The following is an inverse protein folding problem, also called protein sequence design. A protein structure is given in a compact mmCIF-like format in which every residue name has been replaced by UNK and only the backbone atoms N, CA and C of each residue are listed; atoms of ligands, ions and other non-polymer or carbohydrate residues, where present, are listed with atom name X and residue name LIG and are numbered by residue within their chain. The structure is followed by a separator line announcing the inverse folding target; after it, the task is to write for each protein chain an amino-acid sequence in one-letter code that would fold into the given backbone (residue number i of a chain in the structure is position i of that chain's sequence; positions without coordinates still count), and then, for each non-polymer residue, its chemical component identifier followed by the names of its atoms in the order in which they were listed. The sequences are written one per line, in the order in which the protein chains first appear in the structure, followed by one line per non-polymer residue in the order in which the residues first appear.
data_IF_155579185702
#
_entry.id   IF_155579185702
#
_cell.length_a   1.000
_cell.length_b   1.000
_cell.length_c   1.000
_cell.angle_alpha   90.00
_cell.angle_beta   90.00
_cell.angle_gamma   90.00
#
_symmetry.space_group_name_H-M   'P 1'
#
loop_
_entity.id
_entity.type
_entity.pdbx_description
1 polymer ?
#
# COMPACT_ATOMS: atom_id res chain seq x y z
N UNK A 1 -1.92 2.08 12.30
CA UNK A 1 -1.80 0.16 11.96
C UNK A 1 -0.41 0.39 10.82
N UNK A 2 0.26 -0.64 11.12
CA UNK A 2 1.41 -0.22 9.82
C UNK A 2 0.66 -0.98 8.62
N UNK A 3 0.98 -0.74 7.50
CA UNK A 3 0.69 -1.27 6.27
C UNK A 3 1.72 -2.74 5.88
N UNK A 4 0.82 -3.72 5.83
CA UNK A 4 1.31 -4.65 5.32
C UNK A 4 2.09 -4.58 4.11
N UNK A 5 3.11 -5.28 3.83
CA UNK A 5 3.77 -5.02 2.43
C UNK A 5 3.83 -6.42 1.60
N UNK A 6 3.73 -6.97 0.33
CA UNK A 6 3.81 -8.06 0.28
C UNK A 6 4.71 -7.96 -1.31
N UNK A 7 5.64 -8.25 -1.29
CA UNK A 7 6.83 -8.46 -2.26
C UNK A 7 6.38 -9.63 -3.33
N UNK A 8 5.66 -9.10 -4.46
CA UNK A 8 5.78 -10.46 -5.23
C UNK A 8 6.90 -11.48 -6.33
N UNK A 9 6.96 -12.04 -5.43
CA UNK A 9 8.16 -12.73 -6.43
C UNK A 9 7.74 -13.74 -7.07
N UNK A 10 6.53 -13.99 -7.62
CA UNK A 10 5.21 -14.86 -8.54
C UNK A 10 6.28 -15.61 -8.87
N UNK A 11 6.58 -15.78 -10.33
CA UNK A 11 7.33 -16.55 -11.05
C UNK A 11 8.86 -16.18 -11.63
N UNK A 12 9.26 -15.26 -10.78
CA UNK A 12 10.30 -13.78 -11.46
C UNK A 12 11.70 -14.72 -10.88
N UNK A 13 11.43 -16.11 -10.17
CA UNK A 13 12.96 -16.36 -10.09
C UNK A 13 13.31 -17.58 -11.57
N UNK A 14 12.15 -17.91 -12.47
CA UNK A 14 12.70 -18.66 -13.74
C UNK A 14 12.81 -19.98 -13.54
N UNK A 15 11.74 -20.63 -12.65
CA UNK A 15 12.59 -22.04 -11.85
C UNK A 15 13.90 -21.95 -11.10
N UNK A 16 14.61 -21.33 -10.69
CA UNK A 16 15.41 -21.49 -9.75
C UNK A 16 15.43 -20.96 -8.54
N UNK A 17 15.68 -22.18 -7.71
CA UNK A 17 15.71 -22.24 -6.35
C UNK A 17 16.42 -21.10 -6.02
N UNK A 18 17.81 -21.00 -6.62
CA UNK A 18 18.87 -20.25 -6.31
C UNK A 18 18.23 -18.56 -6.18
N UNK A 19 18.00 -18.45 -7.64
CA UNK A 19 17.21 -16.89 -8.01
C UNK A 19 15.83 -16.86 -6.70
N UNK A 20 15.02 -17.68 -6.38
CA UNK A 20 14.61 -17.30 -5.09
C UNK A 20 14.86 -16.95 -4.11
N UNK A 21 15.79 -17.57 -3.53
CA UNK A 21 16.43 -17.38 -2.33
C UNK A 21 16.73 -15.57 -2.11
N UNK A 22 18.30 -15.57 -3.55
CA UNK A 22 18.01 -14.10 -3.53
C UNK A 22 17.03 -13.06 -3.61
N UNK A 23 15.97 -13.57 -4.55
CA UNK A 23 14.48 -12.54 -4.39
C UNK A 23 14.28 -12.58 -2.85
N UNK A 24 14.21 -13.45 -1.90
CA UNK A 24 13.80 -13.90 -0.43
C UNK A 24 15.23 -12.46 0.28
N UNK A 25 16.24 -12.58 -0.05
CA UNK A 25 17.34 -12.00 0.91
C UNK A 25 16.79 -10.23 0.46
N UNK A 26 16.36 -10.12 -0.92
CA UNK A 26 16.41 -8.62 -1.46
C UNK A 26 15.19 -7.91 -0.88
N UNK A 27 14.48 -8.99 -1.22
CA UNK A 27 13.03 -8.77 -0.33
C UNK A 27 12.68 -8.13 1.15
N UNK A 28 13.73 -9.01 1.87
CA UNK A 28 13.97 -8.66 3.44
C UNK A 28 14.67 -7.25 3.88
N UNK A 29 15.88 -7.11 2.97
CA UNK A 29 16.72 -5.83 3.00
C UNK A 29 15.80 -5.22 2.62
N UNK A 30 15.18 -4.75 1.52
CA UNK A 30 13.91 -3.99 1.04
C UNK A 30 12.78 -3.12 2.95
N UNK A 31 12.97 -4.34 3.61
CA UNK A 31 11.65 -4.50 4.44
C UNK A 31 10.32 -4.42 4.18
N UNK A 32 10.08 -5.39 3.40
CA UNK A 32 9.01 -5.98 3.25
C UNK A 32 8.61 -6.68 4.27
N UNK A 33 7.15 -7.24 5.13
CA UNK A 33 6.70 -7.74 5.54
C UNK A 33 6.49 -9.19 4.75
N UNK A 34 6.42 -9.75 3.97
CA UNK A 34 6.37 -11.04 3.17
C UNK A 34 6.78 -10.73 2.14
N UNK A 35 7.38 -11.90 1.41
CA UNK A 35 7.90 -12.17 0.11
C UNK A 35 6.53 -13.37 -0.41
N UNK A 36 5.84 -13.31 -1.88
CA UNK A 36 5.05 -14.15 -1.92
C UNK A 36 5.35 -14.73 -3.75
N UNK A 37 4.97 -16.26 -3.62
CA UNK A 37 5.67 -17.27 -4.85
C UNK A 37 4.20 -17.34 -5.56
N UNK A 38 4.08 -18.18 -6.23
CA UNK A 38 3.17 -19.11 -6.78
C UNK A 38 3.09 -20.36 -7.62
N UNK A 39 2.83 -21.35 -6.73
CA UNK A 39 2.40 -22.75 -6.40
C UNK A 39 1.09 -23.17 -7.53
N UNK A 40 2.48 -24.20 -8.23
CA UNK A 40 1.04 -25.27 -9.42
C UNK A 40 2.01 -25.83 -9.88
N UNK A 41 0.48 -26.74 -10.34
CA UNK A 41 1.21 -27.80 -10.78
C UNK A 41 0.76 -27.41 -12.94
N UNK A 42 1.78 -27.11 -14.24
CA UNK A 42 1.47 -27.14 -14.90
C UNK A 42 -0.03 -27.03 -15.92
N UNK A 43 0.21 -28.90 -15.61
CA UNK A 43 -1.04 -29.24 -16.46
C UNK A 43 -2.26 -29.54 -15.57
N UNK A 44 -2.07 -28.70 -14.42
CA UNK A 44 -3.49 -28.82 -13.69
C UNK A 44 -3.83 -27.58 -13.87
N UNK A 45 -2.86 -26.22 -13.92
CA UNK A 45 -3.42 -24.80 -14.15
C UNK A 45 -4.22 -24.69 -15.54
N UNK A 46 -3.43 -25.00 -16.63
CA UNK A 46 -4.08 -24.44 -18.08
C UNK A 46 -4.30 -25.75 -18.91
N UNK A 47 -5.42 -25.71 -19.72
CA UNK A 47 -4.90 -26.40 -20.80
C UNK A 47 -4.85 -26.85 -21.29
N UNK A 48 -4.24 -28.07 -22.33
CA UNK A 48 -3.04 -27.87 -23.41
C UNK A 48 -3.41 -26.93 -24.84
N UNK A 49 -4.99 -26.54 -24.92
CA UNK A 49 -5.42 -25.70 -25.50
C UNK A 49 -5.48 -24.21 -25.06
N UNK A 50 -5.03 -23.96 -23.88
CA UNK A 50 -4.61 -22.64 -23.28
C UNK A 50 -3.97 -21.85 -24.42
N UNK A 51 -4.28 -20.59 -24.49
CA UNK A 51 -3.45 -19.61 -25.42
C UNK A 51 -2.55 -18.86 -24.19
N UNK A 52 -1.12 -18.45 -24.61
CA UNK A 52 -0.81 -16.75 -23.59
C UNK A 52 -1.83 -15.62 -23.97
N UNK A 53 -1.23 -15.03 -22.62
CA UNK A 53 -2.28 -13.50 -23.05
C UNK A 53 -1.20 -12.88 -23.58
N UNK A 54 -1.62 -11.89 -24.09
CA UNK A 54 -0.89 -10.92 -25.05
C UNK A 54 -0.24 -10.07 -24.39
N UNK A 55 0.19 -9.84 -23.68
CA UNK A 55 1.66 -9.22 -22.19
C UNK A 55 2.29 -10.07 -22.32
N UNK A 56 2.30 -11.59 -22.06
CA UNK A 56 2.86 -13.01 -22.16
C UNK A 56 3.63 -13.14 -23.62
N UNK A 57 2.68 -13.35 -24.29
CA UNK A 57 3.70 -13.32 -25.80
C UNK A 57 4.08 -11.92 -26.16
N UNK A 58 4.13 -10.92 -25.99
CA UNK A 58 4.72 -9.73 -25.94
C UNK A 58 6.32 -10.02 -24.70
N UNK A 59 6.28 -10.59 -23.76
CA UNK A 59 7.20 -10.95 -22.88
C UNK A 59 8.30 -11.73 -23.14
N UNK A 60 7.39 -13.05 -23.86
CA UNK A 60 8.19 -14.43 -23.67
C UNK A 60 7.87 -14.97 -25.49
N UNK A 61 7.23 -14.20 -26.13
CA UNK A 61 7.34 -14.62 -27.18
C UNK A 61 6.28 -15.64 -27.70
N UNK A 62 5.88 -16.01 -29.00
CA UNK A 62 4.51 -16.18 -29.44
C UNK A 62 4.91 -18.03 -29.62
N UNK A 63 5.59 -18.46 -29.65
CA UNK A 63 6.48 -20.07 -30.37
C UNK A 63 5.68 -21.20 -29.50
N UNK A 64 5.65 -20.87 -27.53
CA UNK A 64 5.57 -22.22 -27.11
C UNK A 64 3.95 -21.54 -26.21
N UNK A 65 3.58 -22.49 -26.35
CA UNK A 65 2.19 -22.71 -25.52
C UNK A 65 2.27 -22.14 -24.31
N UNK A 66 0.91 -21.88 -23.59
CA UNK A 66 1.03 -21.30 -22.01
C UNK A 66 1.33 -22.12 -21.21
N UNK A 67 0.79 -23.66 -21.26
CA UNK A 67 1.73 -24.65 -20.43
C UNK A 67 3.22 -24.85 -20.44
N UNK A 68 3.68 -24.68 -21.88
CA UNK A 68 5.29 -25.04 -21.75
C UNK A 68 5.58 -23.72 -21.46
N UNK A 69 5.54 -22.76 -21.58
CA UNK A 69 5.86 -21.23 -20.60
C UNK A 69 6.10 -22.10 -18.68
N UNK A 70 5.44 -22.30 -18.26
CA UNK A 70 4.50 -22.48 -17.40
C UNK A 70 5.44 -23.52 -16.72
N UNK A 71 5.64 -24.43 -17.37
CA UNK A 71 6.53 -26.05 -17.05
C UNK A 71 8.39 -25.43 -17.23
N UNK A 72 8.25 -24.10 -17.32
CA UNK A 72 9.99 -23.87 -17.10
C UNK A 72 9.89 -22.59 -15.81
N UNK A 73 8.77 -22.79 -15.23
CA UNK A 73 8.80 -21.54 -14.50
C UNK A 73 8.19 -22.16 -12.92
N UNK A 74 7.91 -23.40 -13.17
CA UNK A 74 7.58 -23.77 -11.76
C UNK A 74 8.97 -24.77 -11.12
N UNK A 75 8.83 -24.92 -9.50
CA UNK A 75 9.55 -25.11 -8.41
C UNK A 75 8.08 -25.91 -8.18
N UNK A 76 9.55 -27.12 -7.25
CA UNK A 76 9.06 -28.58 -6.93
C UNK A 76 8.07 -28.35 -5.79
N UNK A 77 7.85 -29.28 -5.10
CA UNK A 77 7.27 -28.73 -3.57
C UNK A 77 8.29 -28.59 -2.83
N UNK A 78 9.33 -29.37 -3.06
CA UNK A 78 10.20 -29.71 -1.83
C UNK A 78 10.97 -28.80 -1.74
N UNK A 79 11.56 -27.43 -3.22
CA UNK A 79 11.98 -26.16 -2.95
C UNK A 79 11.31 -25.16 -2.04
N UNK A 80 9.67 -25.59 -2.42
CA UNK A 80 8.39 -24.60 -1.44
C UNK A 80 9.15 -24.78 0.01
N UNK A 81 9.09 -26.22 0.32
CA UNK A 81 10.00 -26.18 2.24
C UNK A 81 10.87 -25.70 2.34
N UNK A 82 11.95 -25.56 1.08
CA UNK A 82 13.66 -25.38 1.63
C UNK A 82 12.93 -23.88 1.60
N UNK A 83 12.29 -22.86 0.71
CA UNK A 83 12.12 -20.96 0.58
C UNK A 83 10.99 -21.07 1.84
N UNK A 84 10.78 -21.86 2.39
CA UNK A 84 9.62 -21.50 3.64
C UNK A 84 10.61 -21.54 5.07
N UNK A 85 11.50 -22.43 5.00
CA UNK A 85 12.32 -22.92 6.23
C UNK A 85 13.22 -21.26 5.83
N UNK A 86 13.84 -21.31 4.54
CA UNK A 86 14.61 -19.90 4.39
C UNK A 86 14.22 -18.78 4.91
N UNK A 87 13.04 -18.36 4.66
CA UNK A 87 12.40 -17.10 4.93
C UNK A 87 12.22 -16.99 6.09
N UNK A 88 12.03 -18.27 7.39
CA UNK A 88 12.13 -18.19 8.75
C UNK A 88 13.47 -17.64 9.17
N UNK A 89 14.59 -18.34 8.48
CA UNK A 89 16.09 -17.94 8.80
C UNK A 89 15.97 -16.17 8.84
N UNK A 90 15.57 -15.80 7.74
CA UNK A 90 16.01 -14.53 7.42
C UNK A 90 15.13 -13.31 7.99
N UNK A 91 13.91 -14.07 8.62
CA UNK A 91 13.06 -13.34 9.17
C UNK A 91 11.68 -12.19 8.68
N UNK A 92 11.66 -12.70 7.49
CA UNK A 92 10.49 -12.65 6.55
C UNK A 92 9.47 -13.50 6.31
N UNK A 93 8.40 -13.01 6.46
CA UNK A 93 6.84 -13.98 5.91
C UNK A 93 7.03 -14.60 5.14
N UNK A 94 6.72 -16.29 4.91
CA UNK A 94 6.62 -16.73 3.43
C UNK A 94 5.14 -16.59 3.09
N UNK A 95 4.91 -16.67 1.74
CA UNK A 95 3.44 -16.85 1.30
C UNK A 95 3.88 -17.23 0.19
N UNK A 96 2.49 -18.10 -0.28
CA UNK A 96 2.44 -18.59 -2.09
C UNK A 96 1.28 -18.52 -2.84
N UNK A 97 0.81 -18.35 -3.71
CA UNK A 97 -0.73 -18.37 -3.97
C UNK A 97 -0.86 -19.80 -4.95
N UNK A 98 -1.48 -20.61 -4.39
CA UNK A 98 -1.72 -22.00 -5.02
C UNK A 98 -2.85 -21.61 -5.99
N UNK A 99 -2.18 -22.41 -7.30
CA UNK A 99 -3.42 -22.43 -8.61
C UNK A 99 -3.83 -24.02 -9.22
N UNK A 100 -3.81 -24.76 -8.23
CA UNK A 100 -4.72 -25.80 -8.44
C UNK A 100 -4.85 -26.60 -6.80
N UNK A 101 -5.87 -27.55 -6.91
CA UNK A 101 -6.20 -28.19 -5.16
C UNK A 101 -4.93 -28.96 -4.83
N UNK A 102 -4.46 -29.53 -5.63
CA UNK A 102 -3.29 -30.21 -5.36
C UNK A 102 -2.31 -29.10 -4.16
N UNK A 103 -1.78 -28.05 -4.92
CA UNK A 103 -1.32 -26.84 -4.86
C UNK A 103 -1.82 -26.55 -3.19
N UNK A 104 -3.34 -26.32 -3.24
CA UNK A 104 -3.88 -25.81 -1.85
C UNK A 104 -3.48 -26.84 -0.88
N UNK A 105 -3.77 -28.15 -1.26
CA UNK A 105 -3.34 -29.10 -0.08
C UNK A 105 -2.17 -29.05 0.35
N UNK A 106 -0.51 -29.24 -0.83
CA UNK A 106 0.22 -29.16 -0.37
C UNK A 106 0.63 -27.42 0.52
N UNK A 107 0.23 -26.57 0.16
CA UNK A 107 0.42 -25.44 1.05
C UNK A 107 -0.55 -25.09 2.63
N UNK A 108 -1.14 -25.53 2.84
CA UNK A 108 -1.91 -26.27 3.89
C UNK A 108 -0.86 -26.44 4.66
N UNK A 109 0.00 -27.35 4.54
CA UNK A 109 0.69 -28.16 5.31
C UNK A 109 1.75 -27.23 5.71
N UNK A 110 2.18 -26.18 4.96
CA UNK A 110 3.24 -25.25 5.34
C UNK A 110 2.95 -24.30 6.10
N UNK A 111 1.63 -23.81 7.01
CA UNK A 111 1.37 -23.32 8.04
C UNK A 111 1.73 -21.75 7.48
N UNK A 112 1.25 -21.31 6.52
CA UNK A 112 1.35 -19.64 5.75
C UNK A 112 0.23 -19.00 6.85
N UNK A 113 0.72 -18.23 7.20
CA UNK A 113 -0.26 -16.90 7.54
C UNK A 113 -1.56 -16.52 7.40
N UNK A 114 -2.09 -16.44 6.50
CA UNK A 114 -2.64 -16.46 5.71
C UNK A 114 -2.75 -17.02 4.23
N UNK A 115 -4.02 -17.29 3.34
CA UNK A 115 -4.14 -16.94 2.08
C UNK A 115 -4.08 -16.30 1.20
N UNK A 116 -3.28 -16.33 0.27
CA UNK A 116 -3.26 -15.02 -0.85
C UNK A 116 -4.63 -15.64 -2.26
N UNK A 117 -5.57 -15.49 -2.59
CA UNK A 117 -6.46 -15.65 -3.70
C UNK A 117 -6.06 -14.62 -4.48
N UNK A 118 -5.54 -15.50 -5.61
CA UNK A 118 -5.84 -14.11 -6.88
C UNK A 118 -6.94 -13.89 -7.83
N UNK A 119 -6.80 -12.63 -8.45
CA UNK A 119 -8.00 -12.82 -9.23
C UNK A 119 -8.77 -13.84 -10.07
N UNK A 120 -7.94 -14.56 -11.24
CA UNK A 120 -8.30 -14.96 -11.89
C UNK A 120 -9.37 -16.66 -10.94
N UNK A 121 -9.03 -16.94 -9.90
CA UNK A 121 -9.70 -17.63 -9.27
C UNK A 121 -11.19 -17.13 -8.05
N UNK A 122 -11.66 -15.75 -8.36
CA UNK A 122 -12.97 -15.64 -7.87
C UNK A 122 -13.54 -16.12 -8.47
N UNK A 123 -14.14 -16.26 -9.34
CA UNK A 123 -15.58 -17.49 -10.08
C UNK A 123 -14.77 -18.60 -9.82
N UNK A 124 -13.62 -19.50 -9.92
CA UNK A 124 -13.55 -20.74 -9.48
C UNK A 124 -14.03 -21.24 -7.91
N UNK A 125 -15.22 -21.78 -7.79
CA UNK A 125 -16.27 -22.11 -6.69
C UNK A 125 -15.62 -23.21 -6.06
N UNK A 126 -15.16 -24.60 -6.52
CA UNK A 126 -14.46 -25.14 -6.04
C UNK A 126 -13.24 -24.98 -4.93
N UNK A 127 -12.44 -24.65 -6.13
CA UNK A 127 -10.57 -23.27 -5.32
C UNK A 127 -11.36 -22.63 -4.32
N UNK A 128 -12.71 -22.20 -3.80
CA UNK A 128 -12.95 -20.75 -3.06
C UNK A 128 -13.37 -21.88 -2.29
N UNK A 129 -14.26 -23.10 -2.00
CA UNK A 129 -14.70 -24.17 -0.77
C UNK A 129 -13.74 -24.15 -0.33
N UNK A 130 -12.60 -24.99 -1.31
CA UNK A 130 -11.55 -26.07 -0.80
C UNK A 130 -10.75 -24.92 0.25
N UNK A 131 -9.91 -23.43 -0.45
CA UNK A 131 -9.51 -23.07 0.84
C UNK A 131 -9.97 -22.41 1.86
N UNK A 132 -11.39 -21.57 1.53
CA UNK A 132 -12.06 -21.77 2.86
C UNK A 132 -12.10 -22.91 3.77
N UNK A 133 -12.62 -24.05 3.65
CA UNK A 133 -12.40 -25.24 4.70
C UNK A 133 -11.09 -25.27 5.08
N UNK A 134 -10.11 -24.40 5.26
CA UNK A 134 -9.11 -24.46 5.97
C UNK A 134 -8.76 -23.62 7.03
N UNK A 135 -10.25 -22.65 7.64
CA UNK A 135 -10.53 -21.80 8.50
C UNK A 135 -9.48 -20.47 8.46
N UNK A 136 -8.52 -20.30 7.50
CA UNK A 136 -7.63 -19.65 7.75
C UNK A 136 -8.42 -18.32 7.23
N UNK A 137 -6.96 -16.88 7.10
CA UNK A 137 -7.63 -15.37 7.09
C UNK A 137 -7.09 -15.59 5.31
N UNK A 138 -8.39 -14.86 4.52
CA UNK A 138 -7.85 -15.02 3.17
C UNK A 138 -7.54 -13.00 2.89
N UNK A 139 -6.74 -13.03 1.89
CA UNK A 139 -6.36 -12.11 1.64
C UNK A 139 -6.77 -12.18 -0.09
N UNK A 140 -8.28 -11.55 -0.87
CA UNK A 140 -8.76 -12.10 -2.11
C UNK A 140 -8.39 -10.72 -2.74
N UNK A 141 -7.96 -10.51 -4.38
CA UNK A 141 -7.82 -9.86 -4.99
C UNK A 141 -8.98 -9.70 -5.80
N UNK A 142 -9.24 -8.62 -6.72
CA UNK A 142 -10.62 -8.46 -7.37
C UNK A 142 -10.28 -8.26 -8.83
N UNK A 143 -9.00 -8.00 -9.38
CA UNK A 143 -8.97 -7.90 -10.93
C UNK A 143 -10.04 -8.36 -11.56
N UNK A 144 -10.05 -7.89 -12.25
CA UNK A 144 -11.51 -8.14 -14.07
C UNK A 144 -13.08 -8.75 -13.13
N UNK A 145 -13.21 -8.13 -11.99
CA UNK A 145 -14.55 -8.03 -11.17
C UNK A 145 -15.17 -6.83 -11.30
N UNK A 146 -16.58 -7.22 -11.07
CA UNK A 146 -17.66 -6.46 -10.76
C UNK A 146 -18.01 -6.40 -9.50
N UNK A 147 -19.23 -5.88 -8.32
CA UNK A 147 -18.67 -5.70 -7.14
C UNK A 147 -19.74 -6.80 -6.56
N UNK A 148 -21.08 -7.78 -7.76
CA UNK A 148 -21.50 -8.52 -7.50
C UNK A 148 -20.34 -10.12 -7.35
N UNK A 149 -20.00 -10.21 -8.49
CA UNK A 149 -19.30 -11.26 -8.42
C UNK A 149 -17.93 -11.47 -7.00
N UNK A 150 -17.51 -9.86 -7.07
CA UNK A 150 -16.90 -10.59 -5.55
C UNK A 150 -18.18 -10.52 -3.94
N UNK A 151 -19.02 -9.68 -4.28
CA UNK A 151 -20.19 -10.67 -3.25
C UNK A 151 -20.07 -11.88 -3.28
N UNK A 152 -20.71 -12.50 -4.47
CA UNK A 152 -20.56 -13.83 -4.36
C UNK A 152 -19.87 -14.90 -4.02
N UNK A 153 -18.33 -14.36 -4.36
CA UNK A 153 -16.84 -15.03 -3.75
C UNK A 153 -16.78 -14.58 -2.11
N UNK A 154 -17.04 -13.84 -1.88
CA UNK A 154 -17.50 -13.91 -0.32
C UNK A 154 -18.54 -14.33 0.26
N UNK A 155 -19.67 -14.49 -0.09
CA UNK A 155 -20.38 -15.52 0.31
C UNK A 155 -19.88 -16.89 0.26
N UNK A 156 -19.60 -17.49 -0.72
CA UNK A 156 -18.63 -19.01 -1.01
C UNK A 156 -17.95 -19.02 -0.06
N UNK A 157 -16.86 -18.35 0.41
CA UNK A 157 -15.73 -18.15 1.26
C UNK A 157 -16.48 -17.86 3.04
N UNK A 158 -17.24 -17.23 3.03
CA UNK A 158 -18.14 -16.98 4.40
C UNK A 158 -18.82 -18.31 5.28
N UNK A 159 -19.78 -19.04 3.55
CA UNK A 159 -20.27 -20.11 4.12
C UNK A 159 -20.16 -21.33 4.38
N UNK A 160 -18.43 -21.28 3.68
CA UNK A 160 -17.41 -22.31 3.59
C UNK A 160 -16.52 -22.36 4.68
N UNK A 161 -16.66 -20.85 5.80
CA UNK A 161 -15.54 -21.33 7.44
C UNK A 161 -14.38 -20.50 6.98
N UNK A 162 -14.64 -19.81 6.14
CA UNK A 162 -13.25 -19.20 6.14
C UNK A 162 -12.71 -17.95 7.57
N UNK A 163 -11.79 -18.11 7.58
CA UNK A 163 -11.20 -16.84 8.65
C UNK A 163 -11.99 -15.77 7.98
N UNK A 164 -10.88 -14.44 8.60
CA UNK A 164 -10.93 -13.02 8.36
C UNK A 164 -10.71 -12.64 6.64
N UNK A 165 -11.68 -12.27 5.73
CA UNK A 165 -11.40 -11.80 4.29
C UNK A 165 -11.09 -10.34 4.48
N UNK A 166 -9.79 -10.07 4.15
CA UNK A 166 -9.50 -9.06 3.10
C UNK A 166 -9.42 -8.66 1.93
N UNK A 167 -9.55 -7.69 1.30
CA UNK A 167 -9.91 -7.16 0.03
C UNK A 167 -8.78 -6.58 -0.57
N UNK A 168 -8.23 -7.29 -2.37
CA UNK A 168 -7.37 -6.29 -2.64
C UNK A 168 -7.81 -5.90 -3.55
N UNK A 169 -8.26 -4.31 -3.90
CA UNK A 169 -8.38 -4.12 -5.33
C UNK A 169 -6.73 -4.01 -6.38
N UNK A 170 -7.37 -4.24 -7.57
CA UNK A 170 -6.29 -4.32 -8.23
C UNK A 170 -6.70 -4.49 -10.37
N UNK A 171 -5.69 -3.93 -11.08
CA UNK A 171 -5.97 -4.33 -12.57
C UNK A 171 -5.21 -5.46 -13.03
N UNK A 172 -5.66 -6.40 -13.74
CA UNK A 172 -4.96 -7.39 -14.44
C UNK A 172 -3.84 -7.55 -15.51
N UNK A 173 -3.88 -6.18 -16.22
CA UNK A 173 -2.98 -5.25 -17.30
C UNK A 173 -1.54 -5.13 -16.80
N UNK A 174 -0.57 -6.13 -17.38
CA UNK A 174 0.96 -5.74 -17.07
C UNK A 174 1.77 -5.44 -18.37
N UNK A 175 2.08 -3.98 -17.84
CA UNK A 175 1.93 -2.85 -16.83
C UNK A 175 0.72 -2.29 -16.99
N UNK A 176 -0.14 -1.84 -15.66
CA UNK A 176 -1.44 -1.02 -15.56
C UNK A 176 -1.37 0.22 -16.08
N UNK A 177 -1.93 0.78 -16.96
CA UNK A 177 -2.24 1.79 -17.49
C UNK A 177 -2.94 2.62 -16.42
N UNK A 178 -1.86 4.00 -15.82
CA UNK A 178 -2.34 4.98 -14.67
C UNK A 178 -3.84 5.23 -14.78
N UNK A 179 -4.39 5.18 -15.86
CA UNK A 179 -6.65 5.89 -16.16
C UNK A 179 -6.94 4.65 -15.45
N UNK A 180 -6.49 3.32 -15.75
CA UNK A 180 -7.65 2.49 -15.72
C UNK A 180 -7.17 1.89 -13.60
N UNK A 181 -6.68 2.70 -13.20
CA UNK A 181 -5.79 1.94 -11.60
C UNK A 181 -7.43 2.34 -10.97
N UNK A 182 -7.78 3.38 -10.89
CA UNK A 182 -9.13 3.67 -10.22
C UNK A 182 -9.22 3.86 -8.49
N UNK A 183 -7.80 4.13 -7.79
CA UNK A 183 -7.58 4.14 -6.22
C UNK A 183 -8.58 4.19 -5.81
N UNK A 184 -10.12 5.45 -5.88
CA UNK A 184 -11.19 5.59 -5.13
C UNK A 184 -11.89 4.37 -5.16
N UNK A 185 -11.79 3.06 -5.99
CA UNK A 185 -12.71 1.79 -5.93
C UNK A 185 -12.47 1.20 -5.05
N UNK A 186 -11.36 1.47 -3.74
CA UNK A 186 -11.30 1.17 -2.46
C UNK A 186 -11.97 1.52 -1.43
N UNK A 187 -12.77 2.69 -1.77
CA UNK A 187 -12.94 3.59 -0.52
C UNK A 187 -14.75 2.46 -0.57
N UNK A 188 -15.14 2.37 -2.10
CA UNK A 188 -16.77 1.78 -2.52
C UNK A 188 -16.37 0.39 -1.83
N UNK A 189 -15.57 -0.47 -1.94
CA UNK A 189 -15.66 -1.68 -1.77
C UNK A 189 -15.39 -2.20 -0.18
N UNK A 190 -14.84 -0.80 0.66
CA UNK A 190 -14.92 -0.37 2.44
C UNK A 190 -15.99 -0.64 2.87
N UNK A 191 -16.60 0.52 2.22
CA UNK A 191 -18.14 0.73 2.61
C UNK A 191 -18.97 -0.23 2.37
N UNK A 192 -19.08 -0.83 1.13
CA UNK A 192 -19.84 -1.81 0.52
C UNK A 192 -19.83 -3.54 1.54
N UNK A 193 -18.66 -3.85 1.84
CA UNK A 193 -18.19 -4.98 2.04
C UNK A 193 -17.73 -4.86 3.91
N UNK A 194 -17.98 -3.76 3.90
CA UNK A 194 -17.21 -3.58 5.67
C UNK A 194 -16.03 -4.52 5.93
N UNK A 195 -15.03 -4.68 5.02
CA UNK A 195 -13.50 -5.57 5.10
C UNK A 195 -12.94 -4.19 4.74
N UNK A 196 -11.58 -5.12 5.77
CA UNK A 196 -10.42 -4.61 5.27
C UNK A 196 -10.06 -4.29 3.68
N UNK A 197 -9.48 -2.87 3.26
CA UNK A 197 -9.31 -3.38 1.62
C UNK A 197 -7.39 -2.74 1.41
N UNK A 198 -6.54 -3.49 0.85
CA UNK A 198 -5.80 -3.18 -0.22
C UNK A 198 -5.49 -2.96 -1.40
N UNK A 199 -4.66 -2.93 -1.70
CA UNK A 199 -4.03 -2.57 -3.19
C UNK A 199 -3.25 -3.49 -3.71
N UNK A 200 -3.27 -4.24 -4.69
CA UNK A 200 -2.66 -5.01 -5.69
C UNK A 200 -2.21 -4.51 -6.87
N UNK A 201 -0.57 -3.66 -6.99
CA UNK A 201 -0.88 -3.21 -7.92
C UNK A 201 0.39 -3.82 -9.20
N UNK A 202 0.05 -2.84 -9.65
CA UNK A 202 0.62 -3.48 -11.25
C UNK A 202 1.09 -2.70 -12.75
N UNK A 203 0.92 -1.13 -11.70
CA UNK A 203 1.43 -0.31 -12.46
C UNK A 203 3.20 0.03 -12.69
N UNK A 204 3.51 0.57 -13.62
CA UNK A 204 5.36 0.86 -13.55
C UNK A 204 5.49 2.03 -12.17
N UNK A 205 6.76 1.95 -11.82
CA UNK A 205 6.94 3.15 -10.67
C UNK A 205 6.50 2.39 -9.33
N UNK A 206 6.19 3.54 -8.36
CA UNK A 206 6.08 3.61 -6.90
C UNK A 206 4.81 3.98 -6.40
N UNK A 207 4.23 5.46 -7.07
CA UNK A 207 3.67 6.24 -6.75
C UNK A 207 2.67 5.83 -6.28
N UNK A 208 1.88 4.80 -6.79
CA UNK A 208 0.64 4.39 -7.20
C UNK A 208 0.50 3.55 -5.52
N UNK A 209 1.37 2.80 -5.72
CA UNK A 209 0.99 1.85 -4.21
C UNK A 209 0.80 2.82 -2.51
N UNK A 210 2.05 4.11 -3.10
CA UNK A 210 2.20 5.07 -1.69
C UNK A 210 0.94 5.90 -1.89
N UNK A 211 0.46 6.13 -3.09
CA UNK A 211 -1.30 6.75 -2.93
C UNK A 211 -1.79 6.16 -2.34
N UNK A 212 -1.97 4.26 -2.63
CA UNK A 212 -3.17 3.78 -2.09
C UNK A 212 -2.86 3.63 -0.36
N UNK A 213 -1.74 3.55 0.20
CA UNK A 213 -1.69 3.87 1.16
C UNK A 213 -2.17 5.13 2.22
N UNK A 214 -1.63 6.12 1.32
CA UNK A 214 -2.84 7.50 1.69
C UNK A 214 -4.16 7.34 1.50
N UNK A 215 -5.14 7.12 0.89
CA UNK A 215 -6.35 6.46 0.62
C UNK A 215 -6.47 5.13 1.80
N UNK A 216 -5.88 4.54 2.61
CA UNK A 216 -5.98 3.69 3.59
C UNK A 216 -5.89 2.35 3.32
N UNK A 217 -5.46 1.99 2.38
CA UNK A 217 -4.78 0.92 2.13
C UNK A 217 -4.09 -0.11 3.12
N UNK A 218 -4.47 -0.95 3.45
CA UNK A 218 -4.19 -1.90 5.14
C UNK A 218 -3.32 -3.04 4.43
N UNK A 219 -3.07 -3.35 2.90
CA UNK A 219 -2.32 -4.50 2.52
C UNK A 219 -1.76 -3.74 1.24
N UNK A 220 -0.93 -3.47 0.60
CA UNK A 220 0.47 -3.37 -0.57
C UNK A 220 1.08 -4.61 -1.57
N UNK A 221 0.14 -5.02 -2.09
CA UNK A 221 1.11 -6.40 -2.94
C UNK A 221 1.62 -5.54 -4.10
N UNK A 222 3.23 -6.12 -4.86
CA UNK A 222 3.43 -5.29 -5.52
C UNK A 222 4.82 -6.21 -6.05
N UNK A 223 4.44 -6.38 -7.26
CA UNK A 223 5.42 -7.35 -7.80
C UNK A 223 6.84 -6.72 -8.14
N UNK A 224 7.94 -8.12 -8.07
CA UNK A 224 9.03 -7.65 -7.55
C UNK A 224 10.49 -8.51 -8.16
N UNK A 225 11.50 -8.22 -9.01
CA UNK A 225 12.34 -9.12 -9.56
C UNK A 225 13.82 -8.04 -8.97
N UNK A 226 14.83 -9.20 -9.47
CA UNK A 226 16.32 -8.85 -9.08
C UNK A 226 16.54 -8.20 -10.40
N UNK A 227 15.83 -8.19 -11.80
CA UNK A 227 16.48 -7.16 -12.95
C UNK A 227 15.47 -7.59 -13.86
N UNK A 228 14.76 -6.02 -14.57
CA UNK A 228 13.65 -6.30 -15.29
C UNK A 228 14.10 -6.49 -16.47
N UNK A 229 15.33 -6.51 -16.93
CA UNK A 229 15.87 -7.15 -17.99
C UNK A 229 15.76 -8.68 -18.11
N UNK A 230 15.87 -9.46 -17.04
CA UNK A 230 15.26 -10.93 -17.49
C UNK A 230 14.34 -11.43 -18.18
N UNK A 231 14.47 -12.48 -18.99
CA UNK A 231 13.18 -13.13 -19.78
C UNK A 231 12.65 -13.58 -18.79
N UNK A 232 11.20 -13.41 -19.33
CA UNK A 232 10.10 -13.77 -18.48
C UNK A 232 8.98 -12.89 -18.53
N UNK A 233 7.68 -13.49 -18.21
CA UNK A 233 6.21 -12.59 -17.95
C UNK A 233 6.22 -11.61 -17.23
N UNK A 234 6.83 -11.33 -15.76
CA UNK A 234 5.92 -10.49 -15.12
C UNK A 234 7.25 -9.51 -14.57
N UNK A 235 8.51 -10.16 -15.07
CA UNK A 235 9.67 -9.15 -14.66
C UNK A 235 9.62 -7.36 -15.33
N UNK A 236 9.01 -7.09 -16.63
CA UNK A 236 8.94 -5.92 -17.03
C UNK A 236 8.22 -4.73 -16.16
N UNK A 237 7.20 -5.35 -15.38
CA UNK A 237 5.46 -4.73 -14.79
C UNK A 237 5.94 -4.78 -13.12
N UNK A 238 7.50 -5.72 -12.90
CA UNK A 238 8.38 -5.15 -11.38
C UNK A 238 8.90 -4.47 -11.30
N UNK A 239 8.88 -4.47 -9.34
CA UNK A 239 9.81 -3.46 -8.94
C UNK A 239 11.67 -4.28 -9.08
N UNK A 240 12.42 -3.42 -9.15
CA UNK A 240 13.85 -3.94 -8.57
C UNK A 240 14.31 -3.51 -7.24
N UNK A 241 15.44 -4.18 -6.45
CA UNK A 241 15.67 -4.06 -5.12
C UNK A 241 15.42 -2.36 -4.64
N UNK A 242 15.97 -1.83 -5.07
CA UNK A 242 16.13 -0.45 -4.73
C UNK A 242 14.62 0.21 -4.84
N UNK A 243 13.71 0.10 -5.99
CA UNK A 243 12.73 0.78 -6.18
C UNK A 243 11.80 0.27 -4.93
N UNK A 244 11.80 -0.88 -5.06
CA UNK A 244 11.15 -1.54 -3.51
C UNK A 244 11.54 -0.93 -2.49
N UNK A 245 12.75 -1.10 -2.10
CA UNK A 245 12.83 -0.68 -1.05
C UNK A 245 12.59 1.37 -0.86
N UNK A 246 13.05 1.87 -1.84
CA UNK A 246 12.94 3.38 -2.20
C UNK A 246 10.49 3.37 -1.54
N UNK A 247 9.85 2.63 -2.45
CA UNK A 247 8.34 2.28 -2.08
C UNK A 247 8.22 2.20 -0.89
N UNK A 248 8.97 1.01 -0.05
CA UNK A 248 8.23 0.83 1.47
C UNK A 248 8.66 1.92 2.30
N UNK A 249 9.45 2.63 1.88
CA UNK A 249 10.74 3.93 2.80
C UNK A 249 9.18 5.02 3.01
N UNK A 250 8.82 5.43 1.52
CA UNK A 250 8.21 5.98 1.05
C UNK A 250 6.90 6.22 1.56
N UNK A 251 6.29 4.84 1.72
CA UNK A 251 5.16 4.04 2.50
C UNK A 251 5.21 4.33 4.22
N UNK A 252 6.30 4.01 4.84
CA UNK A 252 6.33 4.29 6.03
C UNK A 252 6.45 5.73 6.61
N UNK A 253 7.01 6.44 5.53
CA UNK A 253 7.38 8.00 5.76
C UNK A 253 5.45 8.41 5.77
N UNK A 254 4.48 8.15 4.69
CA UNK A 254 3.13 8.71 4.35
C UNK A 254 2.53 8.07 5.53
N UNK A 255 2.42 6.86 6.56
CA UNK A 255 1.85 6.35 7.29
C UNK A 255 1.99 7.28 8.85
N UNK A 256 3.32 7.53 8.70
CA UNK A 256 3.68 8.98 9.93
C UNK A 256 3.02 9.97 9.79
N UNK A 257 2.84 10.63 8.42
CA UNK A 257 2.24 11.84 8.08
C UNK A 257 0.70 11.92 8.38
N UNK A 258 0.01 10.93 8.38
CA UNK A 258 -1.58 10.46 7.98
C UNK A 258 -1.95 11.26 9.01
N UNK A 259 -0.92 11.26 10.75
CA UNK A 259 -1.48 11.17 11.73
C UNK A 259 -3.03 11.01 12.48
N UNK A 260 -3.93 11.86 12.94
CA UNK A 260 -5.13 10.90 13.62
C UNK A 260 -6.25 12.06 13.25
N UNK A 261 -6.18 13.27 11.76
CA UNK A 261 -6.89 13.70 11.36
C UNK A 261 -7.19 15.06 12.79
N UNK A 262 -7.14 15.31 13.92
CA UNK A 262 -7.40 16.50 14.57
C UNK A 262 -6.21 17.90 14.02
N UNK A 263 -7.03 18.24 13.69
CA UNK A 263 -5.63 19.91 13.64
C UNK A 263 -5.96 20.29 15.17
N UNK A 264 -4.75 20.54 15.23
CA UNK A 264 -4.15 21.08 16.87
C UNK A 264 -2.55 21.68 15.76
N UNK A 265 -2.36 22.73 16.89
CA UNK A 265 -0.52 22.96 17.05
C UNK A 265 0.09 21.19 17.13
N UNK A 266 1.29 21.37 16.13
CA UNK A 266 2.24 20.24 16.53
C UNK A 266 3.06 20.57 17.49
N UNK A 267 3.88 20.40 18.32
CA UNK A 267 5.18 20.75 19.12
C UNK A 267 6.13 21.14 18.46
N UNK A 268 6.67 20.58 16.66
CA UNK A 268 7.58 21.63 16.30
C UNK A 268 7.07 22.79 15.74
N UNK A 269 5.91 23.32 15.98
CA UNK A 269 5.19 24.70 15.64
C UNK A 269 5.48 25.79 16.98
N UNK A 270 5.37 25.00 17.98
CA UNK A 270 5.27 25.63 18.97
C UNK A 270 6.35 26.88 19.00
N UNK A 271 7.80 26.54 19.23
CA UNK A 271 8.38 27.59 19.49
C UNK A 271 8.22 28.74 18.54
N UNK A 272 7.87 28.18 17.22
CA UNK A 272 7.39 29.89 16.43
C UNK A 272 6.61 30.59 16.24
N UNK A 273 5.63 30.17 17.24
CA UNK A 273 4.25 31.09 17.47
C UNK A 273 5.06 32.23 17.76
N UNK A 274 5.52 32.89 19.02
CA UNK A 274 6.30 33.66 19.12
C UNK A 274 7.00 34.42 18.39
N UNK A 275 7.73 33.78 17.33
CA UNK A 275 8.36 34.77 16.36
C UNK A 275 7.90 34.91 15.20
N UNK A 276 6.79 34.10 14.95
CA UNK A 276 5.96 34.15 13.74
C UNK A 276 4.68 34.99 13.14
N UNK A 277 3.63 34.78 14.43
CA UNK A 277 2.73 35.45 14.66
C UNK A 277 2.86 37.26 15.39
N UNK A 278 2.07 37.87 14.81
CA UNK A 278 2.13 39.44 14.98
C UNK A 278 1.28 39.53 16.31
N UNK A 279 1.76 40.88 16.78
CA UNK A 279 1.00 41.82 18.20
C UNK A 279 0.55 42.68 17.99
N UNK A 280 -0.53 43.54 18.35
CA UNK A 280 -0.52 45.02 18.29
C UNK A 280 0.42 45.93 18.84
N UNK A 281 1.14 46.61 18.44
CA UNK A 281 1.87 47.55 18.49
C UNK A 281 1.88 48.56 18.39
N UNK A 282 2.36 49.95 18.99
CA UNK A 282 2.22 51.45 18.44
C UNK A 282 2.88 51.83 17.03
N UNK A 283 2.29 52.35 16.47
CA UNK A 283 2.34 52.86 15.11
C UNK A 283 2.93 54.30 15.38
N UNK A 284 2.99 54.94 16.77
CA UNK A 284 3.58 56.85 16.98
C UNK A 284 3.99 56.22 18.48
N UNK A 285 4.63 57.05 19.23
CA UNK A 285 4.39 57.95 20.67
C UNK A 285 2.81 58.08 21.06
N UNK A 286 2.87 57.37 22.05
CA UNK A 286 1.45 57.25 22.77
C UNK A 286 1.43 57.46 24.39
N UNK A 287 0.66 58.51 24.88
CA UNK A 287 1.06 58.66 25.83
C UNK A 287 0.11 57.99 26.81
N UNK A 288 0.13 58.08 28.43
CA UNK A 288 -0.80 57.41 28.81
C UNK A 288 -2.26 58.58 29.30
N UNK A 289 -3.28 57.86 28.80
CA UNK A 289 -4.62 58.19 28.96
C UNK A 289 -5.22 58.92 27.60
N UNK A 290 -4.01 58.25 26.50
CA UNK A 290 -4.18 58.80 24.99
C UNK A 290 -4.97 57.51 24.58
N UNK A 291 -6.74 57.58 23.45
CA UNK A 291 -7.27 56.84 23.04
C UNK A 291 -6.61 55.96 21.80
N UNK A 292 -6.76 54.53 21.91
CA UNK A 292 -6.18 53.98 20.59
C UNK A 292 -7.02 53.61 19.72
N UNK A 293 -6.74 54.12 18.42
CA UNK A 293 -6.99 54.47 17.09
C UNK A 293 -6.40 53.27 16.07
N UNK A 294 -7.33 53.16 15.25
CA UNK A 294 -6.58 52.58 14.15
C UNK A 294 -5.46 53.85 13.22
N UNK A 295 -4.93 55.26 13.75
CA UNK A 295 -4.34 55.79 13.12
C UNK A 295 -3.11 55.37 14.64
N UNK A 296 -3.32 55.22 15.63
CA UNK A 296 -1.47 55.43 16.01
C UNK A 296 -1.61 53.61 17.01
N UNK A 297 -2.16 52.89 16.46
CA UNK A 297 -1.72 51.65 16.36
C UNK A 297 -1.77 50.64 15.02
N UNK A 298 -0.89 49.52 15.10
CA UNK A 298 -0.38 48.76 13.83
C UNK A 298 0.18 47.37 14.67
N UNK A 299 0.19 46.77 13.34
CA UNK A 299 0.38 45.08 13.45
C UNK A 299 1.62 44.90 13.34
N UNK A 300 2.70 44.03 14.30
CA UNK A 300 4.24 44.12 14.09
C UNK A 300 4.45 41.90 14.63
N UNK A 301 5.27 41.54 13.90
CA UNK A 301 5.88 40.64 14.94
C UNK A 301 6.94 41.44 16.06
N UNK A 302 7.28 40.55 17.51
CA UNK A 302 6.46 39.16 17.50
C UNK A 302 5.32 38.93 18.37
N UNK A 303 4.40 37.72 18.26
CA UNK A 303 3.58 37.29 18.52
C UNK A 303 3.15 36.98 19.98
N UNK A 304 3.88 37.75 20.98
CA UNK A 304 4.16 37.88 22.33
C UNK A 304 2.95 38.57 23.40
N UNK A 305 2.78 39.56 22.69
CA UNK A 305 1.56 40.81 23.27
C UNK A 305 0.01 40.41 22.43
N UNK A 306 -0.59 41.32 22.72
CA UNK A 306 -1.94 41.18 22.43
C UNK A 306 -2.35 40.74 21.02
N UNK A 307 -3.05 39.65 20.95
CA UNK A 307 -3.20 39.04 18.97
C UNK A 307 -4.17 40.25 18.72
N UNK A 308 -3.96 40.65 17.35
CA UNK A 308 -4.53 41.20 15.94
C UNK A 308 -5.81 40.77 16.32
N UNK A 309 -6.30 39.58 16.40
CA UNK A 309 -7.60 39.18 16.56
C UNK A 309 -8.52 40.29 17.70
N UNK A 310 -8.24 40.94 18.62
CA UNK A 310 -8.50 41.49 19.56
C UNK A 310 -8.60 43.52 18.98
N UNK A 311 -8.37 43.84 17.85
CA UNK A 311 -8.36 44.79 17.85
C UNK A 311 -9.15 45.53 18.02
N UNK A 312 -10.23 45.59 17.49
CA UNK A 312 -11.88 46.01 18.11
C UNK A 312 -12.21 46.08 19.37
N UNK A 313 -11.97 45.11 20.49
CA UNK A 313 -11.76 45.57 21.77
C UNK A 313 -10.66 46.57 22.38
N UNK A 314 -9.70 46.85 21.74
CA UNK A 314 -8.67 47.69 21.89
C UNK A 314 -9.00 48.92 21.50
N UNK A 315 -9.58 49.30 20.41
CA UNK A 315 -9.83 50.47 19.54
C UNK A 315 -10.90 51.41 20.81
N UNK A 316 -10.78 52.46 21.01
CA UNK A 316 -11.17 53.13 21.49
C UNK A 316 -11.07 53.23 23.24
N UNK A 317 -10.38 52.30 23.76
CA UNK A 317 -9.82 51.88 25.19
C UNK A 317 -8.63 52.95 25.21
N UNK A 318 -8.41 53.46 26.59
CA UNK A 318 -7.08 54.72 27.27
C UNK A 318 -6.19 53.47 27.43
N UNK A 319 -4.91 54.40 26.60
CA UNK A 319 -3.52 54.09 27.46
C UNK A 319 -3.16 53.83 28.78
N UNK A 320 -3.05 53.17 29.62
CA UNK A 320 -3.16 52.57 30.98
C UNK A 320 -1.54 53.24 31.10
N UNK A 321 0.13 53.63 29.94
CA UNK A 321 1.48 53.72 30.31
C UNK A 321 1.52 54.03 28.83
N UNK A 322 2.55 55.01 29.22
CA UNK A 322 3.36 55.70 27.63
C UNK A 322 3.98 54.49 26.90
N UNK A 323 3.49 54.31 25.78
CA UNK A 323 4.23 53.66 24.63
C UNK A 323 5.11 54.50 23.88
N UNK A 324 6.43 54.02 23.30
CA UNK A 324 7.51 54.42 22.50
C UNK A 324 6.86 53.20 20.74
N UNK A 325 7.05 54.32 19.49
CA UNK A 325 6.71 53.61 18.43
C UNK A 325 7.51 52.27 18.58
N UNK A 326 6.61 51.36 17.66
CA UNK A 326 7.24 49.73 17.69
C UNK A 326 6.98 48.92 19.02
N UNK A 327 6.49 49.52 20.05
CA UNK A 327 6.77 48.72 21.42
C UNK A 327 5.13 48.54 21.04
N UNK A 328 5.27 47.05 21.86
CA UNK A 328 3.98 46.28 22.38
C UNK A 328 2.85 46.53 23.29
N UNK A 329 1.71 46.55 22.64
CA UNK A 329 0.42 47.08 23.45
C UNK A 329 0.29 46.15 24.80
#
# INVERSE_FOLDING_TARGET
MSTTIIAEAGVNHNGSLKLAKQMIDEAAKAGADYIKFQTFKPEKLVSKYAQKADYQKKTTGSQESQLQMLEKLALSYDDFVELKKYCEQIGIGFLSTPFDEDSIRFLDRLDMDFWKIPSGEITNYPYLVQVAQTGRDIVLSTGMCEMDEIADAMKVLEENGAGNISLLHCNTEYPTPYEDVNLLAMNQMREVFNKQVGYSDHTVGIEVPISAVALGAAIIEKHFTLDKNMEGPDHKASLEPLELTQMICSIRHIEKSLGNGNKKRTASEQHNIAAARKSIVAKCAISKGDIFTEANLTVKRPGNGISPMRWKELIGTKAQRDYVEDEII
#
